data_IF_422707632228
#
_entry.id   IF_422707632228
#
_cell.length_a   1.000
_cell.length_b   1.000
_cell.length_c   1.000
_cell.angle_alpha   90.00
_cell.angle_beta   90.00
_cell.angle_gamma   90.00
#
_symmetry.space_group_name_H-M   'P 1'
#
loop_
_entity.id
_entity.type
_entity.pdbx_description
1 polymer ?
#
# COMPACT_ATOMS: atom_id res chain seq x y z
N UNK A 1 7.27 -1.10 -2.91
CA UNK A 1 6.07 -1.36 -3.90
C UNK A 1 6.17 -1.24 -5.37
N UNK A 2 7.10 -0.56 -5.91
CA UNK A 2 7.35 -0.71 -7.39
C UNK A 2 7.93 -1.95 -8.23
N UNK A 3 8.57 -3.01 -6.93
CA UNK A 3 8.04 -4.41 -7.88
C UNK A 3 6.69 -5.03 -7.73
N UNK A 4 5.93 -4.80 -7.20
CA UNK A 4 4.86 -5.15 -7.77
C UNK A 4 4.10 -4.51 -8.68
N UNK A 5 4.13 -3.21 -9.33
CA UNK A 5 3.63 -2.72 -10.09
C UNK A 5 4.52 -2.91 -11.56
N UNK A 6 5.54 -3.03 -11.42
CA UNK A 6 6.83 -4.03 -12.10
C UNK A 6 5.89 -5.27 -12.78
N UNK A 7 5.63 -5.71 -11.73
CA UNK A 7 5.05 -7.45 -12.07
C UNK A 7 3.54 -7.60 -12.75
N UNK A 8 3.06 -6.02 -12.67
CA UNK A 8 1.56 -6.10 -13.28
C UNK A 8 1.98 -5.60 -14.46
N UNK A 9 2.70 -4.47 -14.85
CA UNK A 9 3.42 -3.90 -16.15
C UNK A 9 3.82 -5.27 -17.07
N UNK A 10 4.78 -6.28 -16.43
CA UNK A 10 5.48 -7.24 -17.16
C UNK A 10 4.44 -8.72 -17.56
N UNK A 11 3.22 -8.61 -16.95
CA UNK A 11 2.66 -9.95 -16.55
C UNK A 11 3.33 -10.55 -15.39
N UNK A 12 4.84 -10.62 -14.64
CA UNK A 12 5.81 -11.35 -13.90
C UNK A 12 6.89 -10.69 -13.70
N UNK A 13 7.91 -11.51 -13.32
CA UNK A 13 9.29 -11.19 -12.76
C UNK A 13 10.20 -11.56 -13.90
N UNK A 14 9.83 -11.54 -15.23
CA UNK A 14 10.84 -11.29 -16.15
C UNK A 14 11.50 -9.58 -16.47
N UNK A 15 13.15 -10.26 -16.18
CA UNK A 15 13.94 -9.08 -16.71
C UNK A 15 14.31 -8.36 -14.91
N UNK A 16 13.74 -9.41 -13.66
CA UNK A 16 14.49 -8.71 -12.95
C UNK A 16 15.74 -9.54 -12.59
N UNK A 17 16.51 -8.96 -12.52
CA UNK A 17 18.10 -9.71 -12.35
C UNK A 17 18.58 -9.26 -10.70
N UNK A 18 18.04 -8.39 -10.29
CA UNK A 18 18.83 -7.99 -8.90
C UNK A 18 17.08 -7.30 -8.06
N UNK A 19 17.12 -7.74 -6.49
CA UNK A 19 15.80 -6.98 -5.91
C UNK A 19 16.68 -7.03 -4.58
N UNK A 20 15.92 -5.76 -3.76
CA UNK A 20 16.41 -5.48 -2.17
C UNK A 20 16.36 -6.43 -1.41
N UNK A 21 16.50 -6.64 -0.47
CA UNK A 21 16.70 -7.47 0.57
C UNK A 21 15.27 -7.23 1.35
N UNK A 22 14.91 -5.79 1.62
CA UNK A 22 13.46 -5.62 1.73
C UNK A 22 12.42 -5.61 1.02
N UNK A 23 12.82 -5.38 -0.20
CA UNK A 23 11.50 -6.28 -1.61
C UNK A 23 11.25 -8.07 -1.55
N UNK A 24 12.76 -8.57 -0.93
CA UNK A 24 12.69 -10.29 -0.83
C UNK A 24 11.81 -10.93 0.40
N UNK A 25 12.10 -9.62 1.67
CA UNK A 25 11.57 -9.63 2.85
C UNK A 25 9.51 -9.79 2.62
N UNK A 26 9.64 -8.73 1.71
CA UNK A 26 7.93 -8.44 1.68
C UNK A 26 7.14 -9.42 0.47
N UNK A 27 8.23 -10.19 -0.76
CA UNK A 27 7.34 -10.82 -1.66
C UNK A 27 7.37 -11.95 -0.84
N UNK A 28 7.98 -12.31 0.55
CA UNK A 28 7.81 -13.54 1.24
C UNK A 28 6.73 -13.63 1.99
N UNK A 29 6.27 -12.33 2.68
CA UNK A 29 5.16 -12.02 3.77
C UNK A 29 3.79 -11.72 2.60
N UNK A 30 3.99 -11.23 1.28
CA UNK A 30 2.58 -11.30 0.92
C UNK A 30 2.41 -12.00 0.02
N UNK A 31 1.47 -11.98 -1.26
CA UNK A 31 1.26 -12.57 -1.95
C UNK A 31 2.11 -13.05 -3.27
N UNK A 32 3.46 -12.02 -3.12
CA UNK A 32 4.52 -11.79 -4.84
C UNK A 32 4.83 -12.76 -4.86
N UNK A 33 5.32 -13.61 -3.59
CA UNK A 33 6.30 -15.26 -3.75
C UNK A 33 5.12 -15.95 -3.90
N UNK A 34 3.81 -15.94 -3.27
CA UNK A 34 2.78 -17.23 -3.93
C UNK A 34 2.32 -17.33 -5.51
N UNK A 35 2.66 -15.89 -6.12
CA UNK A 35 2.26 -15.82 -7.33
C UNK A 35 3.41 -16.01 -8.23
N UNK A 36 4.66 -15.47 -8.02
CA UNK A 36 6.08 -15.91 -9.04
C UNK A 36 6.90 -16.17 -8.03
N UNK A 37 6.91 -17.84 -7.43
CA UNK A 37 8.17 -18.27 -6.62
C UNK A 37 9.54 -18.12 -6.93
N UNK A 38 10.02 -17.96 -8.00
CA UNK A 38 11.25 -17.58 -8.53
C UNK A 38 11.36 -16.24 -7.72
N UNK A 39 10.96 -15.27 -7.64
CA UNK A 39 11.17 -14.06 -7.17
C UNK A 39 12.54 -14.21 -5.77
N UNK A 40 12.19 -14.97 -4.86
CA UNK A 40 12.84 -15.63 -4.03
C UNK A 40 14.48 -15.82 -4.19
N UNK A 41 14.73 -15.97 -5.42
CA UNK A 41 16.11 -16.52 -5.98
C UNK A 41 16.42 -15.38 -6.75
N UNK A 42 16.18 -14.32 -7.03
CA UNK A 42 16.65 -13.64 -7.53
C UNK A 42 17.45 -12.73 -6.10
N UNK A 43 18.71 -12.46 -6.84
CA UNK A 43 19.80 -12.15 -6.22
C UNK A 43 19.51 -10.40 -5.51
N UNK A 44 20.01 -10.28 -4.05
CA UNK A 44 19.83 -9.24 -2.80
C UNK A 44 21.17 -8.92 -2.20
N UNK A 45 22.49 -9.84 -2.56
CA UNK A 45 23.40 -9.89 -1.67
C UNK A 45 23.85 -8.03 -2.38
N UNK A 46 23.72 -7.31 -3.39
CA UNK A 46 24.66 -6.21 -3.48
C UNK A 46 24.24 -4.99 -2.84
N UNK A 47 22.74 -5.24 -1.41
CA UNK A 47 22.17 -4.57 -0.71
C UNK A 47 22.67 -4.98 1.04
N UNK A 48 23.73 -4.34 1.49
CA UNK A 48 23.80 -4.65 2.92
C UNK A 48 23.60 -3.33 3.85
N UNK A 49 22.99 -3.61 5.19
CA UNK A 49 22.50 -2.81 6.16
C UNK A 49 21.88 -1.14 5.29
N UNK A 50 21.49 -1.45 3.84
CA UNK A 50 20.93 -0.28 3.74
C UNK A 50 21.91 0.51 2.49
N UNK A 51 23.14 -0.23 2.58
CA UNK A 51 24.13 0.54 1.36
C UNK A 51 24.50 -0.59 0.28
N UNK A 52 24.34 0.54 -0.34
CA UNK A 52 24.45 -0.60 -2.07
C UNK A 52 26.11 -1.03 -2.02
N UNK A 53 26.33 -2.34 -2.34
CA UNK A 53 27.43 -2.62 -3.03
C UNK A 53 27.85 -2.80 -4.30
N UNK A 54 28.43 -1.55 -5.35
CA UNK A 54 27.84 -1.35 -6.76
C UNK A 54 29.19 -2.61 -7.16
N UNK A 55 29.95 -2.68 -6.76
CA UNK A 55 30.97 -4.03 -7.44
C UNK A 55 29.86 -5.72 -7.70
N UNK A 56 29.27 -5.25 -6.68
CA UNK A 56 27.81 -6.65 -7.01
C UNK A 56 27.18 -6.39 -7.68
N UNK A 57 26.57 -5.04 -7.71
CA UNK A 57 25.78 -4.72 -8.86
C UNK A 57 26.32 -4.64 -10.51
N UNK A 58 27.56 -4.51 -10.29
CA UNK A 58 28.17 -4.95 -11.70
C UNK A 58 28.30 -6.31 -11.97
N UNK A 59 28.30 -7.33 -10.88
CA UNK A 59 28.28 -8.66 -11.63
C UNK A 59 27.21 -8.57 -12.35
N UNK A 60 26.21 -8.24 -11.69
CA UNK A 60 24.53 -8.99 -12.36
C UNK A 60 24.38 -8.25 -13.92
N UNK A 61 25.08 -7.44 -14.09
CA UNK A 61 25.36 -6.18 -15.31
C UNK A 61 23.66 -5.98 -15.96
N UNK A 62 23.05 -5.36 -14.97
CA UNK A 62 22.00 -4.44 -14.99
C UNK A 62 21.91 -3.51 -16.47
N UNK A 63 20.70 -3.15 -17.45
CA UNK A 63 20.97 -2.46 -17.99
C UNK A 63 20.15 -0.70 -17.52
N UNK A 64 19.22 -1.02 -16.87
CA UNK A 64 19.30 0.37 -15.52
C UNK A 64 18.85 -0.03 -14.23
N UNK A 65 18.91 0.20 -13.52
CA UNK A 65 18.84 0.07 -12.02
C UNK A 65 17.14 1.33 -11.50
N UNK A 66 16.74 0.48 -10.51
CA UNK A 66 15.82 1.75 -9.91
C UNK A 66 15.97 1.79 -8.69
N UNK A 67 16.28 2.93 -8.18
CA UNK A 67 15.80 3.78 -6.50
C UNK A 67 14.89 4.36 -6.16
N UNK A 68 14.70 4.45 -5.10
CA UNK A 68 13.51 5.49 -4.87
C UNK A 68 14.12 6.65 -4.03
N UNK A 69 13.62 7.62 -4.06
CA UNK A 69 13.81 8.75 -3.71
C UNK A 69 14.07 9.51 -2.54
N UNK A 70 13.98 8.32 -1.58
CA UNK A 70 14.00 8.85 -0.30
C UNK A 70 15.69 8.17 0.19
N UNK A 71 16.60 7.71 -0.95
CA UNK A 71 17.88 7.27 -0.65
C UNK A 71 18.15 7.84 -1.93
N UNK A 72 18.79 9.09 -2.35
CA UNK A 72 19.30 9.92 -3.75
C UNK A 72 20.95 9.64 -3.49
N UNK A 73 21.40 8.88 -2.32
CA UNK A 73 22.66 8.25 -2.48
C UNK A 73 23.11 7.34 -3.54
N UNK A 74 22.14 6.12 -3.52
CA UNK A 74 21.97 5.20 -4.18
C UNK A 74 21.66 5.44 -5.69
N UNK A 75 21.48 6.22 -5.95
CA UNK A 75 20.89 7.02 -7.36
C UNK A 75 22.20 7.67 -7.89
N UNK A 76 22.92 8.23 -6.67
CA UNK A 76 24.51 8.57 -7.27
C UNK A 76 25.46 7.61 -7.21
N UNK A 77 25.45 6.66 -6.14
CA UNK A 77 26.60 5.55 -6.32
C UNK A 77 26.25 4.89 -7.76
N UNK A 78 25.14 4.57 -8.23
CA UNK A 78 24.75 4.20 -9.64
C UNK A 78 25.38 4.86 -10.91
N UNK A 79 25.03 5.94 -10.92
CA UNK A 79 25.47 7.10 -11.61
C UNK A 79 26.91 7.18 -11.93
N UNK A 80 27.88 7.24 -11.15
CA UNK A 80 29.39 7.31 -10.76
C UNK A 80 30.20 5.99 -11.42
N UNK A 81 29.44 5.05 -11.56
CA UNK A 81 29.71 3.95 -12.11
C UNK A 81 29.30 3.22 -13.65
N UNK A 82 28.63 4.50 -14.16
CA UNK A 82 28.25 4.87 -15.46
C UNK A 82 26.67 3.76 -15.75
N UNK A 83 25.98 3.37 -14.50
CA UNK A 83 24.79 2.84 -14.66
C UNK A 83 24.03 3.64 -14.63
N UNK A 84 22.81 3.51 -15.81
CA UNK A 84 21.68 4.44 -16.25
C UNK A 84 20.42 3.81 -14.81
N UNK A 85 20.16 5.38 -13.52
CA UNK A 85 19.30 5.00 -12.84
C UNK A 85 18.58 6.04 -12.61
N UNK A 86 17.22 5.21 -12.43
CA UNK A 86 15.98 5.99 -12.68
C UNK A 86 15.59 6.22 -11.14
N UNK A 87 15.08 7.51 -10.70
CA UNK A 87 14.49 7.52 -9.54
C UNK A 87 12.86 7.32 -9.22
N UNK A 88 12.28 6.30 -8.50
CA UNK A 88 11.03 6.05 -8.06
C UNK A 88 10.91 6.84 -6.91
N UNK A 89 9.69 7.92 -6.82
CA UNK A 89 8.98 8.71 -6.03
C UNK A 89 8.34 7.88 -5.09
N UNK A 90 7.62 7.71 -4.19
CA UNK A 90 6.46 6.84 -3.12
C UNK A 90 5.73 8.20 -3.50
N UNK A 91 5.73 9.22 -2.67
CA UNK A 91 4.71 10.64 -2.36
C UNK A 91 5.04 11.68 -3.71
N UNK A 92 3.61 11.27 -4.38
CA UNK A 92 3.32 12.10 -5.63
C UNK A 92 2.28 12.64 -5.38
N UNK A 93 2.20 14.01 -6.20
CA UNK A 93 0.68 14.40 -6.20
C UNK A 93 0.07 14.88 -5.14
N UNK A 94 0.72 15.40 -3.75
CA UNK A 94 -0.40 15.42 -2.61
C UNK A 94 -0.75 13.95 -2.14
N UNK A 95 -0.04 13.16 -2.41
CA UNK A 95 -0.09 11.53 -1.84
C UNK A 95 -1.28 10.71 -2.47
N UNK A 96 -1.66 11.18 -3.94
CA UNK A 96 -2.17 10.07 -4.84
C UNK A 96 -1.80 8.93 -5.06
N UNK A 97 -2.13 8.12 -4.65
CA UNK A 97 -1.40 7.11 -5.40
C UNK A 97 -1.82 6.35 -6.54
N UNK A 98 -3.19 6.46 -7.25
CA UNK A 98 -3.64 6.04 -8.73
C UNK A 98 -2.53 6.78 -9.42
N UNK A 99 -2.66 8.51 -9.04
CA UNK A 99 -1.34 9.20 -10.50
C UNK A 99 -0.08 8.79 -9.87
N UNK A 100 0.29 8.04 -8.61
CA UNK A 100 1.77 7.62 -8.56
C UNK A 100 1.95 6.23 -9.39
N UNK A 101 1.42 5.45 -9.52
CA UNK A 101 1.02 4.22 -10.13
C UNK A 101 1.17 4.67 -11.85
N UNK A 102 0.16 5.61 -12.30
CA UNK A 102 0.21 5.67 -13.52
C UNK A 102 1.26 6.42 -13.88
N UNK A 103 2.43 7.29 -13.01
CA UNK A 103 3.10 7.54 -13.55
C UNK A 103 4.35 6.53 -13.42
N UNK A 104 4.37 5.54 -12.63
CA UNK A 104 5.26 4.42 -12.27
C UNK A 104 5.49 3.58 -14.09
N UNK A 105 4.30 3.61 -13.56
CA UNK A 105 3.37 2.48 -15.30
C UNK A 105 4.67 3.21 -17.32
N UNK A 106 3.88 4.56 -16.72
CA UNK A 106 4.94 5.18 -18.03
C UNK A 106 6.15 5.33 -18.05
N UNK A 107 6.78 5.51 -16.78
CA UNK A 107 8.37 5.42 -16.81
C UNK A 107 8.57 3.89 -17.54
N UNK A 108 8.14 2.62 -16.90
CA UNK A 108 8.60 1.83 -17.68
C UNK A 108 8.21 1.04 -18.87
N UNK A 109 6.96 2.06 -19.43
CA UNK A 109 6.78 1.67 -20.76
C UNK A 109 8.15 2.61 -21.57
N UNK A 110 7.99 4.01 -21.53
CA UNK A 110 9.22 4.90 -21.85
C UNK A 110 10.73 4.49 -22.02
N UNK A 111 10.81 3.36 -20.41
CA UNK A 111 12.36 2.54 -20.56
C UNK A 111 12.20 0.86 -21.68
N UNK A 112 11.08 0.49 -21.61
CA UNK A 112 10.54 -0.63 -21.58
C UNK A 112 10.06 -1.18 -22.95
N UNK A 113 8.63 0.10 -23.09
CA UNK A 113 8.03 -0.45 -24.54
C UNK A 113 7.04 -1.12 -23.90
N UNK A 114 5.85 -1.08 -24.53
CA UNK A 114 4.55 -1.19 -24.23
C UNK A 114 4.77 -2.51 -23.18
N UNK A 115 3.93 -2.72 -22.45
CA UNK A 115 4.08 -3.71 -21.09
C UNK A 115 2.67 -4.14 -21.38
N UNK A 116 2.41 -5.65 -21.01
CA UNK A 116 1.35 -6.50 -20.87
C UNK A 116 -0.01 -6.08 -20.41
N UNK A 117 -0.25 -5.37 -19.03
CA UNK A 117 -1.30 -4.95 -18.34
C UNK A 117 -1.19 -3.44 -18.21
N UNK A 118 -0.51 -2.13 -18.68
CA UNK A 118 -0.73 -1.07 -18.40
C UNK A 118 -1.79 -0.30 -18.56
N UNK A 119 -2.32 -0.34 -19.86
CA UNK A 119 -3.80 0.76 -20.11
C UNK A 119 -5.04 0.14 -19.35
N UNK A 120 -4.83 -1.13 -18.52
CA UNK A 120 -6.22 -1.39 -18.35
C UNK A 120 -6.23 -1.46 -17.08
N UNK A 121 -5.31 -1.31 -16.27
CA UNK A 121 -5.09 -0.93 -14.42
C UNK A 121 -5.28 0.67 -14.41
N UNK A 122 -4.73 1.30 -14.87
CA UNK A 122 -4.94 2.85 -14.96
C UNK A 122 -6.52 3.37 -15.22
N UNK A 123 -7.14 2.53 -16.09
CA UNK A 123 -8.32 2.73 -15.90
C UNK A 123 -9.62 1.99 -15.32
N UNK A 124 -8.94 1.16 -14.93
CA UNK A 124 -9.95 0.29 -13.80
C UNK A 124 -9.45 1.26 -12.71
N UNK A 125 -8.45 1.69 -12.22
CA UNK A 125 -8.34 2.27 -11.31
C UNK A 125 -9.44 3.96 -11.21
N UNK A 126 -9.29 4.57 -12.40
CA UNK A 126 -9.72 5.67 -12.47
C UNK A 126 -11.21 5.45 -12.85
N UNK A 127 -11.97 4.31 -12.95
CA UNK A 127 -13.55 4.48 -13.40
C UNK A 127 -14.30 3.61 -11.97
N UNK A 128 -13.25 2.86 -10.95
CA UNK A 128 -13.40 2.65 -9.58
C UNK A 128 -13.11 3.74 -8.67
N UNK A 129 -12.37 4.70 -8.56
CA UNK A 129 -12.61 6.36 -8.27
C UNK A 129 -13.14 6.94 -8.33
N UNK A 130 -13.89 7.04 -9.78
CA UNK A 130 -15.31 7.43 -9.93
C UNK A 130 -16.45 6.89 -9.59
N UNK A 131 -16.54 5.85 -9.84
CA UNK A 131 -17.15 5.45 -9.32
C UNK A 131 -17.91 5.24 -7.75
N UNK A 132 -17.33 5.56 -7.05
CA UNK A 132 -17.17 5.58 -5.40
C UNK A 132 -17.22 7.22 -5.39
N UNK A 133 -16.95 8.19 -5.52
CA UNK A 133 -17.38 9.76 -5.62
C UNK A 133 -18.85 10.16 -6.55
N UNK A 134 -19.13 9.36 -7.31
CA UNK A 134 -20.12 8.94 -7.69
C UNK A 134 -21.18 9.02 -6.86
N UNK A 135 -21.21 7.90 -6.29
CA UNK A 135 -22.36 7.02 -4.83
C UNK A 135 -22.14 8.09 -3.71
N UNK A 136 -20.83 8.74 -3.42
CA UNK A 136 -20.95 9.37 -1.90
C UNK A 136 -21.74 10.77 -2.70
N UNK A 137 -21.14 10.77 -3.92
CA UNK A 137 -22.25 12.57 -4.27
C UNK A 137 -23.60 12.16 -4.30
N UNK A 138 -24.05 10.87 -4.73
CA UNK A 138 -25.42 10.68 -5.04
C UNK A 138 -26.14 10.68 -3.25
N UNK A 139 -25.79 10.36 -2.85
CA UNK A 139 -25.81 9.69 -1.30
C UNK A 139 -26.50 11.46 -0.55
N UNK A 140 -26.05 12.91 -1.06
CA UNK A 140 -26.50 13.93 -0.47
C UNK A 140 -25.76 14.36 0.66
N UNK A 141 -26.87 14.84 1.68
CA UNK A 141 -26.31 14.58 3.19
C UNK A 141 -25.65 13.49 3.87
N UNK A 142 -24.60 13.05 3.31
CA UNK A 142 -23.64 11.71 4.07
C UNK A 142 -22.82 11.97 4.96
N UNK A 143 -23.47 11.43 6.41
CA UNK A 143 -22.62 11.70 7.15
C UNK A 143 -21.33 11.33 6.77
N UNK A 144 -20.17 12.11 7.10
CA UNK A 144 -18.64 11.83 6.47
C UNK A 144 -18.12 11.40 7.78
N UNK A 145 -18.17 9.85 8.21
CA UNK A 145 -17.12 8.92 9.54
C UNK A 145 -16.07 10.20 9.82
N UNK A 146 -15.60 10.21 10.89
CA UNK A 146 -13.82 10.86 11.56
C UNK A 146 -13.30 9.47 11.39
N UNK A 147 -12.53 9.13 10.52
CA UNK A 147 -11.26 8.51 10.72
C UNK A 147 -10.05 9.02 10.35
N UNK A 148 -9.39 7.76 11.00
CA UNK A 148 -8.01 7.84 11.22
C UNK A 148 -6.76 6.55 11.15
N UNK A 149 -5.75 6.93 9.97
CA UNK A 149 -5.05 5.51 9.71
C UNK A 149 -3.70 5.82 10.29
N UNK A 150 -4.12 4.30 11.21
CA UNK A 150 -2.76 4.01 12.15
C UNK A 150 -1.49 3.72 11.03
N UNK A 151 -0.21 4.56 10.25
CA UNK A 151 0.74 3.96 9.37
C UNK A 151 1.85 3.19 9.41
N UNK A 152 1.69 2.99 11.00
CA UNK A 152 2.89 2.03 11.72
C UNK A 152 3.05 2.53 13.53
N UNK A 153 4.16 1.77 13.95
CA UNK A 153 4.40 2.34 15.67
C UNK A 153 5.99 2.08 15.54
N UNK A 154 5.85 2.95 15.94
CA UNK A 154 7.46 3.53 16.69
C UNK A 154 7.79 4.69 17.98
N UNK A 155 8.71 4.08 18.57
CA UNK A 155 8.84 4.88 19.72
C UNK A 155 8.10 4.70 20.36
N UNK A 156 7.47 3.38 20.51
CA UNK A 156 6.28 2.80 21.46
C UNK A 156 4.78 4.14 21.59
N UNK A 157 4.63 4.66 20.30
CA UNK A 157 3.90 5.07 19.73
C UNK A 157 2.81 4.68 18.43
N UNK A 158 1.54 4.86 18.35
CA UNK A 158 0.82 4.54 17.10
C UNK A 158 1.42 5.78 16.57
N UNK A 159 1.57 5.48 15.14
CA UNK A 159 2.09 6.52 13.78
C UNK A 159 0.91 6.78 13.32
N UNK A 160 0.23 8.16 13.38
CA UNK A 160 -0.96 8.74 12.24
C UNK A 160 -0.45 9.90 11.24
N UNK A 161 -1.21 8.92 10.17
CA UNK A 161 -1.40 9.84 8.82
C UNK A 161 -2.13 10.81 8.65
N UNK A 162 -1.51 12.21 8.66
CA UNK A 162 -2.24 13.03 8.13
C UNK A 162 -2.36 13.54 6.61
N UNK A 163 -1.97 14.72 6.82
CA UNK A 163 -2.04 15.47 5.01
C UNK A 163 -0.89 15.50 4.74
N UNK A 164 -0.97 15.43 3.03
CA UNK A 164 0.37 15.07 1.96
C UNK A 164 0.96 13.98 2.13
N UNK A 165 -0.11 12.64 2.29
CA UNK A 165 -0.01 11.48 2.35
C UNK A 165 -1.17 10.93 1.78
N UNK A 166 -1.01 9.45 1.82
CA UNK A 166 -1.85 8.81 0.96
C UNK A 166 -3.12 8.42 1.66
N UNK A 167 -3.03 8.62 3.22
CA UNK A 167 -4.13 8.88 3.98
C UNK A 167 -5.41 9.92 3.85
N UNK A 168 -4.75 11.21 3.13
CA UNK A 168 -5.52 12.67 3.48
C UNK A 168 -6.09 11.93 1.91
N UNK A 169 -5.87 11.29 0.97
CA UNK A 169 -6.03 10.68 -0.57
C UNK A 169 -7.58 9.63 -0.12
N UNK A 170 -6.88 8.70 0.17
CA UNK A 170 -8.35 7.54 0.95
C UNK A 170 -9.51 8.12 1.27
N UNK A 171 -9.07 9.14 2.39
CA UNK A 171 -9.94 9.50 3.51
C UNK A 171 -11.09 10.49 2.67
N UNK A 172 -10.52 11.30 2.00
CA UNK A 172 -11.36 12.72 1.47
C UNK A 172 -11.74 11.87 0.22
N UNK A 173 -11.73 11.39 -0.58
CA UNK A 173 -11.73 10.95 -1.80
C UNK A 173 -12.89 9.63 -1.49
N UNK A 174 -12.98 8.83 -0.46
CA UNK A 174 -13.99 7.91 0.14
C UNK A 174 -14.81 8.35 0.87
N UNK A 175 -15.07 10.00 1.02
CA UNK A 175 -15.72 10.67 1.75
C UNK A 175 -15.47 10.75 3.10
N UNK A 176 -14.79 10.38 4.04
CA UNK A 176 -14.02 10.70 5.50
C UNK A 176 -13.86 12.25 5.82
N UNK A 177 -14.01 12.23 6.74
CA UNK A 177 -13.02 13.55 7.62
C UNK A 177 -11.93 12.61 8.23
N UNK A 178 -10.84 13.26 7.86
CA UNK A 178 -9.21 12.39 8.11
C UNK A 178 -9.07 13.23 9.38
N UNK A 179 -9.05 13.07 10.82
CA UNK A 179 -8.55 13.59 11.90
C UNK A 179 -7.48 13.82 12.55
N UNK A 180 -6.38 13.28 11.74
CA UNK A 180 -4.74 13.54 11.88
C UNK A 180 -4.63 14.57 11.20
N UNK A 181 -5.36 15.74 9.64
CA UNK A 181 -5.70 16.16 8.82
C UNK A 181 -4.20 17.33 9.24
N UNK A 182 -4.60 17.88 10.41
CA UNK A 182 -2.80 18.92 10.77
C UNK A 182 -1.93 18.04 10.98
N UNK A 183 -1.64 17.20 11.16
CA UNK A 183 -0.07 16.62 11.12
C UNK A 183 -0.02 16.16 9.62
N UNK A 184 1.33 16.91 9.18
CA UNK A 184 2.01 17.29 7.99
C UNK A 184 2.72 15.70 7.73
N UNK A 185 2.24 14.83 6.94
CA UNK A 185 3.22 13.07 6.69
C UNK A 185 2.70 12.80 7.81
N UNK A 186 3.47 12.28 8.48
CA UNK A 186 3.14 11.06 9.63
C UNK A 186 3.78 11.25 11.01
N UNK A 187 3.21 10.94 11.92
CA UNK A 187 3.90 11.36 13.17
C UNK A 187 3.21 10.28 14.25
N UNK A 188 4.42 10.33 15.27
CA UNK A 188 3.84 9.89 16.46
C UNK A 188 2.66 10.36 17.29
N UNK A 189 1.44 9.61 17.82
CA UNK A 189 0.27 9.98 18.53
C UNK A 189 0.12 9.36 20.04
N UNK A 190 -0.31 10.37 20.75
CA UNK A 190 -0.70 10.00 22.29
C UNK A 190 -2.24 9.47 22.52
N UNK A 191 -2.33 8.96 23.45
CA UNK A 191 -3.83 8.51 23.96
C UNK A 191 -4.95 9.98 24.12
N UNK A 192 -4.30 10.66 24.50
CA UNK A 192 -5.15 12.15 24.55
C UNK A 192 -5.77 12.54 23.08
N UNK A 193 -4.56 12.54 22.33
CA UNK A 193 -4.72 13.27 20.63
C UNK A 193 -5.92 12.34 20.21
N UNK A 194 -5.67 10.79 20.54
CA UNK A 194 -6.79 9.84 20.06
C UNK A 194 -8.02 10.38 20.85
N UNK A 195 -8.03 10.60 22.00
CA UNK A 195 -9.16 11.16 22.80
C UNK A 195 -9.87 12.17 22.09
N UNK A 196 -9.13 13.01 21.93
CA UNK A 196 -9.88 14.36 21.35
C UNK A 196 -10.27 14.04 19.76
N UNK A 197 -9.73 13.49 19.06
CA UNK A 197 -9.98 12.98 17.56
C UNK A 197 -11.82 12.03 17.84
N UNK A 198 -11.51 11.08 18.85
CA UNK A 198 -12.50 10.38 18.80
C UNK A 198 -12.71 9.87 17.27
N UNK A 199 -11.67 8.72 16.50
CA UNK A 199 -12.38 8.69 15.28
C UNK A 199 -13.50 7.66 15.62
N UNK A 200 -14.63 7.69 14.60
CA UNK A 200 -15.37 6.74 14.81
C UNK A 200 -15.04 5.57 13.41
N UNK A 201 -13.87 5.25 12.62
CA UNK A 201 -13.28 4.50 12.06
C UNK A 201 -11.75 4.34 12.06
N UNK A 202 -10.78 3.72 12.44
CA UNK A 202 -9.54 3.00 12.05
C UNK A 202 -9.83 2.25 11.23
N UNK A 203 -8.12 2.81 10.66
CA UNK A 203 -7.76 1.88 9.70
C UNK A 203 -5.87 1.75 10.11
N UNK A 204 -5.92 0.46 10.12
CA UNK A 204 -4.81 0.04 10.57
C UNK A 204 -3.39 -0.26 9.10
N UNK A 205 -2.33 0.34 8.72
CA UNK A 205 -1.92 -0.11 7.91
C UNK A 205 -0.98 -1.10 7.93
N UNK A 206 -0.26 -1.94 7.08
CA UNK A 206 0.69 -2.94 7.53
C UNK A 206 1.77 -3.34 7.84
N UNK A 207 2.32 -1.37 8.09
CA UNK A 207 3.59 -1.61 8.79
C UNK A 207 3.40 -1.23 10.51
N UNK A 208 2.01 -1.54 10.58
CA UNK A 208 1.77 -1.40 11.80
C UNK A 208 1.48 -2.92 12.39
N UNK A 209 2.40 -3.21 13.54
CA UNK A 209 2.25 -4.87 13.95
C UNK A 209 1.15 -4.94 15.16
N UNK A 210 -0.05 -4.13 14.81
CA UNK A 210 -1.21 -4.60 15.71
C UNK A 210 -2.45 -4.74 14.49
N UNK A 211 -3.34 -5.57 15.64
CA UNK A 211 -4.48 -6.14 14.64
C UNK A 211 -5.91 -5.69 15.16
N UNK A 212 -6.75 -5.28 14.32
CA UNK A 212 -8.48 -4.88 15.12
C UNK A 212 -8.62 -5.72 16.39
N UNK A 213 -8.32 -7.10 16.94
CA UNK A 213 -8.24 -7.96 18.55
C UNK A 213 -7.20 -6.96 19.33
N UNK A 214 -6.44 -6.29 19.02
CA UNK A 214 -5.31 -5.46 20.02
C UNK A 214 -6.50 -4.46 20.83
N UNK A 215 -7.09 -3.40 19.56
CA UNK A 215 -7.59 -2.37 20.20
C UNK A 215 -9.12 -2.79 21.23
N UNK A 216 -9.36 -4.11 20.52
CA UNK A 216 -10.64 -4.41 21.30
C UNK A 216 -10.76 -5.17 22.23
N UNK A 217 -9.26 -5.85 22.83
CA UNK A 217 -9.20 -6.65 23.63
C UNK A 217 -8.05 -6.14 24.74
N UNK A 218 -8.05 -4.21 24.53
CA UNK A 218 -7.37 -3.41 25.04
C UNK A 218 -5.66 -3.71 25.20
N UNK A 219 -5.08 -4.35 24.15
CA UNK A 219 -3.61 -5.50 24.33
C UNK A 219 -2.47 -3.98 24.20
N UNK A 220 -3.12 -2.88 23.79
CA UNK A 220 -1.85 -1.86 23.17
C UNK A 220 -1.71 -0.80 24.29
N UNK A 221 -0.17 -1.52 25.04
CA UNK A 221 0.63 -0.85 26.20
C UNK A 221 0.10 0.71 26.14
N UNK A 222 -0.35 1.25 27.32
CA UNK A 222 -0.81 2.68 27.93
C UNK A 222 -1.88 2.98 27.39
N UNK A 223 -2.75 2.63 26.51
CA UNK A 223 -4.30 2.90 26.07
C UNK A 223 -4.93 2.30 26.58
N UNK A 224 -6.23 2.84 26.76
CA UNK A 224 -7.72 2.55 27.03
C UNK A 224 -8.43 2.66 25.72
N UNK A 225 -8.42 1.16 24.80
CA UNK A 225 -9.06 1.82 23.61
C UNK A 225 -10.51 1.63 23.71
N UNK A 226 -11.22 0.62 25.16
CA UNK A 226 -12.87 1.06 25.51
C UNK A 226 -13.17 2.64 25.17
N UNK A 227 -12.43 3.20 25.13
CA UNK A 227 -13.27 4.41 25.15
C UNK A 227 -13.54 5.09 23.98
N UNK A 228 -12.85 4.71 22.36
CA UNK A 228 -12.60 5.32 21.33
C UNK A 228 -13.92 4.64 20.49
N UNK A 229 -14.15 5.66 19.94
CA UNK A 229 -15.73 5.63 19.27
C UNK A 229 -15.43 4.00 18.17
N UNK A 230 -14.79 3.91 17.26
CA UNK A 230 -14.56 3.30 16.43
C UNK A 230 -14.25 1.84 17.26
N UNK A 231 -13.78 2.15 18.33
CA UNK A 231 -13.93 0.25 19.08
C UNK A 231 -14.74 -0.03 19.57
N UNK A 232 -15.44 1.13 20.34
CA UNK A 232 -17.01 0.46 20.81
C UNK A 232 -18.20 0.07 19.65
N UNK A 233 -17.81 0.65 18.42
CA UNK A 233 -18.62 0.15 17.57
C UNK A 233 -18.16 -0.81 16.79
N UNK A 234 -16.99 -1.53 16.66
CA UNK A 234 -16.33 -2.31 16.34
C UNK A 234 -15.79 -2.33 14.72
N UNK A 235 -15.25 -0.96 14.36
CA UNK A 235 -14.83 -0.33 13.04
C UNK A 235 -13.29 -0.13 13.17
N UNK A 236 -12.62 -0.95 13.57
CA UNK A 236 -11.14 -0.96 13.35
C UNK A 236 -10.88 -2.24 12.47
N UNK A 237 -10.04 -1.97 11.33
CA UNK A 237 -10.03 -2.29 9.75
C UNK A 237 -8.67 -2.37 10.09
N UNK A 238 -7.40 -3.70 9.52
CA UNK A 238 -6.63 -3.51 8.55
C UNK A 238 -6.40 -3.53 7.45
N UNK A 239 -5.58 -3.05 6.85
CA UNK A 239 -5.15 -3.01 5.41
C UNK A 239 -4.81 -4.34 4.70
N UNK A 240 -5.65 -4.65 3.49
CA UNK A 240 -5.45 -6.02 3.20
C UNK A 240 -4.05 -5.83 2.67
N UNK A 241 -3.52 -7.08 2.32
CA UNK A 241 -2.02 -7.70 1.95
C UNK A 241 -1.97 -8.36 0.69
N UNK A 242 -2.29 -8.07 -0.08
CA UNK A 242 -1.75 -9.04 -1.50
C UNK A 242 -1.05 -9.13 -2.01
N UNK A 243 -0.51 -8.60 -3.51
CA UNK A 243 0.65 -8.38 -4.23
C UNK A 243 1.28 -8.05 -3.56
N UNK A 244 1.55 -6.70 -2.69
CA UNK A 244 2.05 -5.91 -1.29
C UNK A 244 0.83 -5.29 -0.77
N UNK A 245 1.13 -4.58 0.29
CA UNK A 245 0.40 -3.90 1.23
C UNK A 245 0.15 -2.79 0.21
N UNK A 246 -1.48 -2.79 0.88
CA UNK A 246 -2.37 -2.23 0.11
C UNK A 246 -2.08 -0.40 0.05
N UNK A 247 -2.00 -0.09 0.99
CA UNK A 247 -2.06 1.35 1.61
C UNK A 247 -0.94 2.37 0.70
N UNK A 248 0.36 1.99 0.76
CA UNK A 248 1.21 2.74 -0.34
C UNK A 248 1.08 2.45 -1.79
N UNK A 249 0.78 2.58 -2.79
CA UNK A 249 1.24 2.69 -3.94
C UNK A 249 1.41 1.81 -4.55
N UNK A 250 0.44 0.73 -4.88
CA UNK A 250 1.09 -0.73 -5.55
C UNK A 250 0.09 -1.32 -6.64
N UNK A 251 0.71 -2.04 -6.95
CA UNK A 251 -0.58 -3.32 -8.13
C UNK A 251 -1.77 -2.95 -7.69
N UNK A 252 -2.17 -3.01 -6.16
CA UNK A 252 -3.33 -3.51 -5.87
C UNK A 252 -4.36 -2.15 -5.21
N UNK A 253 -3.12 -0.99 -6.06
CA UNK A 253 -4.27 0.16 -5.21
C UNK A 253 -5.66 0.38 -5.75
N UNK A 254 -6.17 0.02 -7.18
CA UNK A 254 -7.13 0.22 -7.38
C UNK A 254 -8.48 -0.76 -6.62
N UNK A 255 -8.19 -1.52 -5.58
CA UNK A 255 -8.79 -2.61 -5.35
C UNK A 255 -8.68 -1.72 -3.69
N UNK A 256 -7.98 -1.26 -3.26
CA UNK A 256 -7.42 -0.15 -1.80
C UNK A 256 -8.78 0.49 -1.91
N UNK A 257 -8.70 1.57 -3.42
CA UNK A 257 -10.10 2.52 -2.62
C UNK A 257 -11.66 2.15 -2.62
N UNK A 258 -11.85 0.92 -3.21
CA UNK A 258 -13.12 0.06 -3.37
C UNK A 258 -13.28 -0.24 -2.10
N UNK A 259 -11.96 -0.97 -1.47
CA UNK A 259 -11.90 -1.20 -0.05
C UNK A 259 -12.11 -0.65 1.29
N UNK A 260 -11.79 0.14 1.10
CA UNK A 260 -11.49 1.76 1.98
C UNK A 260 -12.70 2.32 1.82
N UNK A 261 -13.52 2.59 0.62
CA UNK A 261 -14.96 3.43 0.36
C UNK A 261 -15.85 1.99 0.92
N UNK A 262 -15.82 0.92 0.78
CA UNK A 262 -16.64 -0.02 2.23
C UNK A 262 -16.67 0.16 3.25
N UNK A 263 -15.24 -0.10 3.63
CA UNK A 263 -15.49 0.39 5.76
C UNK A 263 -15.91 1.44 6.22
N UNK A 264 -16.30 2.54 4.86
CA UNK A 264 -16.04 4.13 5.58
C UNK A 264 -17.54 3.77 5.45
N UNK A 265 -18.28 3.41 4.52
CA UNK A 265 -20.01 3.59 3.79
C UNK A 265 -20.19 2.15 3.65
N UNK A 266 -20.39 1.15 3.97
CA UNK A 266 -20.59 -0.25 4.51
C UNK A 266 -22.17 -0.18 3.73
N UNK A 267 -22.99 0.55 3.69
CA UNK A 267 -24.28 0.67 3.40
C UNK A 267 -24.48 1.10 1.92
N UNK A 268 -23.25 2.34 1.25
CA UNK A 268 -23.49 2.45 -0.13
C UNK A 268 -22.57 1.42 -0.70
N UNK A 269 -22.12 0.62 -0.15
CA UNK A 269 -21.48 -0.38 -1.17
C UNK A 269 -22.05 -1.75 -0.85
N UNK A 270 -23.23 -1.93 -0.11
CA UNK A 270 -23.59 -3.36 0.20
C UNK A 270 -23.76 -3.94 -0.94
N UNK A 271 -23.90 -3.90 -2.30
CA UNK A 271 -23.82 -4.58 -3.29
C UNK A 271 -22.47 -5.03 -4.08
N UNK A 272 -21.30 -4.29 -3.35
CA UNK A 272 -20.16 -4.73 -3.78
C UNK A 272 -19.20 -5.98 -3.22
N UNK A 273 -19.22 -6.97 -3.99
CA UNK A 273 -18.63 -7.91 -3.52
C UNK A 273 -17.23 -8.01 -3.19
N UNK A 274 -16.08 -7.32 -2.55
CA UNK A 274 -15.00 -6.78 -2.62
C UNK A 274 -14.05 -8.27 -2.96
N UNK A 275 -14.60 -9.59 -2.30
CA UNK A 275 -13.66 -10.87 -2.61
C UNK A 275 -13.60 -11.05 -3.98
N UNK A 276 -14.54 -11.22 -4.76
CA UNK A 276 -15.10 -10.86 -6.18
C UNK A 276 -14.08 -9.86 -6.96
N UNK A 277 -14.56 -8.87 -6.77
CA UNK A 277 -13.43 -8.04 -7.27
C UNK A 277 -12.16 -8.28 -7.44
N UNK A 278 -11.79 -8.51 -6.21
CA UNK A 278 -10.58 -9.09 -5.99
C UNK A 278 -9.92 -10.29 -7.03
N UNK A 279 -10.75 -11.08 -7.06
CA UNK A 279 -10.53 -12.21 -7.63
C UNK A 279 -10.94 -12.32 -9.42
N UNK A 280 -11.82 -11.05 -9.97
CA UNK A 280 -11.37 -10.81 -10.84
C UNK A 280 -10.23 -9.70 -11.41
N UNK A 281 -9.63 -9.34 -10.66
CA UNK A 281 -8.40 -8.43 -10.36
C UNK A 281 -7.63 -8.75 -10.92
N UNK A 282 -7.53 -10.08 -9.93
CA UNK A 282 -5.89 -11.23 -10.09
C UNK A 282 -5.81 -11.63 -10.94
N UNK A 283 -7.16 -12.18 -11.69
CA UNK A 283 -7.18 -12.71 -12.87
C UNK A 283 -6.58 -12.43 -14.26
N UNK A 284 -7.47 -11.00 -14.24
CA UNK A 284 -7.43 -10.09 -15.32
C UNK A 284 -5.74 -9.34 -15.89
N UNK A 285 -4.78 -8.92 -14.14
CA UNK A 285 -3.90 -8.13 -14.20
C UNK A 285 -2.53 -9.02 -14.27
N UNK A 286 -2.75 -9.70 -13.38
CA UNK A 286 -1.51 -10.82 -12.88
C UNK A 286 -1.86 -12.24 -13.44
N UNK A 287 -3.33 -12.34 -13.88
CA UNK A 287 -2.75 -13.67 -15.03
C UNK A 287 -2.97 -15.11 -13.71
N UNK A 288 -3.38 -14.67 -12.47
CA UNK A 288 -3.90 -15.31 -11.00
C UNK A 288 -4.85 -15.57 -10.58
N UNK A 289 -5.29 -16.69 -10.13
CA UNK A 289 -6.73 -16.99 -9.90
C UNK A 289 -6.21 -17.45 -8.32
N UNK A 290 -6.59 -16.66 -7.48
CA UNK A 290 -6.77 -17.05 -6.03
C UNK A 290 -7.73 -18.11 -5.64
N UNK A 291 -7.78 -18.73 -4.72
CA UNK A 291 -8.17 -19.56 -3.97
C UNK A 291 -9.71 -18.82 -2.61
N UNK A 292 -10.40 -18.95 -2.47
CA UNK A 292 -10.82 -18.65 -1.61
C UNK A 292 -9.89 -18.14 0.25
N UNK A 293 -9.22 -19.55 -0.06
CA UNK A 293 -8.86 -19.70 1.24
C UNK A 293 -7.56 -18.21 1.08
N UNK A 294 -6.86 -17.93 0.09
CA UNK A 294 -6.09 -16.94 -0.43
C UNK A 294 -6.79 -15.56 -0.17
N UNK A 295 -8.10 -15.41 -0.79
CA UNK A 295 -8.85 -14.26 -0.61
C UNK A 295 -8.91 -13.85 1.02
N UNK A 296 -9.15 -14.83 1.64
CA UNK A 296 -9.55 -14.26 2.95
C UNK A 296 -8.71 -14.03 3.72
N UNK A 297 -7.33 -14.63 3.50
CA UNK A 297 -5.98 -14.20 4.12
C UNK A 297 -5.16 -12.74 3.39
N UNK A 298 -5.65 -12.32 1.92
CA UNK A 298 -5.39 -11.21 1.54
C UNK A 298 -5.99 -10.07 2.77
N UNK A 299 -7.42 -10.06 2.27
CA UNK A 299 -8.24 -9.70 3.39
C UNK A 299 -8.38 -8.76 4.74
N UNK A 300 -7.84 -10.15 5.66
CA UNK A 300 -7.84 -10.11 6.73
C UNK A 300 -6.13 -10.56 7.28
N UNK A 301 -5.48 -9.68 6.78
CA UNK A 301 -3.71 -10.58 7.33
C UNK A 301 -3.99 -10.51 8.76
N UNK A 302 -3.09 -11.07 8.97
CA UNK A 302 -2.39 -11.04 10.22
C UNK A 302 -1.00 -10.38 10.55
N UNK A 303 -0.34 -10.27 11.88
CA UNK A 303 0.45 -9.38 12.17
C UNK A 303 1.47 -9.56 11.58
N UNK A 304 1.69 -10.49 10.82
CA UNK A 304 3.02 -11.30 9.55
C UNK A 304 2.72 -10.08 9.07
N UNK A 305 1.96 -8.94 8.31
CA UNK A 305 1.84 -8.36 7.52
C UNK A 305 3.07 -7.21 8.09
N UNK A 306 2.99 -7.20 8.68
CA UNK A 306 3.98 -6.31 9.41
C UNK A 306 5.54 -6.34 9.32
N UNK A 307 5.97 -7.41 9.41
CA UNK A 307 7.26 -8.17 8.90
C UNK A 307 7.92 -7.37 7.27
N UNK A 308 9.20 -6.96 7.77
CA UNK A 308 9.83 -5.88 6.05
C UNK A 308 11.38 -5.74 6.44
N UNK A 309 11.62 -6.38 7.34
CA UNK A 309 13.24 -6.51 8.09
C UNK A 309 13.77 -7.73 8.43
#
# INVERSE_FOLDING_TARGET
PLTSVYCLYRGGITGLIGISDGTKVAARYSYLAKMFPKILDIPSDFMKGGEVNVEEVLKLKPDVVFYNAARPEEGEAYRRIGLPAVCFRTEKYHGDPLGTIADWLGYLERIFGAGEGTAGVSDYGMKTLQMVRDRIAAAGDLKRPKAVIFAGYSGNQLVASGSNHYSEFYLRECGAVNVAAEIDGQKGVNLEQVYEWDPEVILINNFCPYVPEDFYENKIAGYDWGLVSAVKNKRVYKFPLGIYRWYPPSGDTPLCILWVAQQLHPELFSDVDIAKELRDYYQKFYHYEPTDEDIAKILHPGREAAIFN
#
